data_IF_979652080987
#
_entry.id   IF_979652080987
#
_cell.length_a   1.000
_cell.length_b   1.000
_cell.length_c   1.000
_cell.angle_alpha   90.00
_cell.angle_beta   90.00
_cell.angle_gamma   90.00
#
_symmetry.space_group_name_H-M   'P 1'
#
loop_
_entity.id
_entity.type
_entity.pdbx_description
1 polymer ?
#
# COMPACT_ATOMS: atom_id res chain seq x y z
N UNK A 1 -7.27 8.10 -4.47
CA UNK A 1 -6.66 7.39 -2.91
C UNK A 1 -5.44 7.79 -2.75
N UNK A 2 -4.68 8.19 -1.48
CA UNK A 2 -3.58 7.95 -1.06
C UNK A 2 -2.97 6.99 0.20
N UNK A 3 -2.48 6.55 0.08
CA UNK A 3 -2.38 5.62 1.66
C UNK A 3 -1.06 5.78 1.72
N UNK A 4 -0.52 6.22 3.44
CA UNK A 4 1.13 6.27 3.51
C UNK A 4 1.54 5.70 4.81
N UNK A 5 2.13 5.05 4.71
CA UNK A 5 2.64 4.13 5.49
C UNK A 5 1.81 3.57 6.54
N UNK A 6 0.36 3.01 5.64
CA UNK A 6 -0.78 2.66 6.08
C UNK A 6 -0.03 0.93 6.15
N UNK A 7 0.65 0.06 5.81
CA UNK A 7 0.81 -0.89 6.64
C UNK A 7 0.21 -2.60 6.55
N UNK A 8 0.10 -3.20 8.05
CA UNK A 8 -0.41 -4.25 7.92
C UNK A 8 -2.38 -3.93 7.96
N UNK A 9 -3.31 -4.38 7.34
CA UNK A 9 -4.24 -4.34 7.25
C UNK A 9 -4.83 -3.17 6.44
N UNK A 10 -3.99 -2.02 5.96
CA UNK A 10 -3.84 -1.96 5.31
C UNK A 10 -3.14 -1.19 3.41
N UNK A 11 -2.21 -0.90 3.27
CA UNK A 11 -1.55 -1.47 1.91
C UNK A 11 -0.50 -3.09 2.12
N UNK A 12 -0.26 -2.99 3.31
CA UNK A 12 0.72 -4.56 3.21
C UNK A 12 0.29 -5.74 3.42
N UNK A 13 0.77 -7.06 2.06
CA UNK A 13 -0.37 -7.81 1.97
C UNK A 13 0.08 -8.78 3.40
N UNK A 14 -0.81 -9.38 4.14
CA UNK A 14 -1.07 -10.39 5.25
C UNK A 14 -0.10 -11.69 4.98
N UNK A 15 -0.05 -11.96 4.00
CA UNK A 15 0.96 -13.26 3.15
C UNK A 15 2.09 -13.58 3.36
N UNK A 16 3.08 -11.56 3.46
CA UNK A 16 4.07 -11.47 3.63
C UNK A 16 4.75 -11.84 4.92
N UNK A 17 3.91 -11.75 6.06
CA UNK A 17 4.12 -11.99 7.67
C UNK A 17 5.64 -10.96 8.07
N UNK A 18 5.33 -10.33 7.58
CA UNK A 18 6.97 -9.12 7.10
C UNK A 18 6.31 -8.07 8.36
N UNK A 19 6.62 -7.70 9.83
CA UNK A 19 6.68 -6.23 10.46
C UNK A 19 5.61 -6.64 11.00
N UNK A 20 4.20 -5.37 11.53
CA UNK A 20 3.04 -6.02 11.94
C UNK A 20 2.24 -7.09 11.16
N UNK A 21 1.44 -8.16 12.11
CA UNK A 21 1.20 -9.12 11.73
C UNK A 21 -0.74 -9.16 12.24
N UNK A 22 -1.37 -9.74 12.09
CA UNK A 22 -2.51 -9.93 12.63
C UNK A 22 -2.96 -10.23 14.28
N UNK A 23 -2.02 -10.96 14.67
CA UNK A 23 -1.92 -11.35 16.23
C UNK A 23 -1.18 -10.04 16.93
N UNK A 24 -0.14 -9.37 16.21
CA UNK A 24 -0.03 -8.33 16.94
C UNK A 24 -1.39 -7.36 17.36
N UNK A 25 -2.34 -6.78 16.47
CA UNK A 25 -2.83 -6.07 16.57
C UNK A 25 -4.63 -6.42 17.44
N UNK A 26 -4.66 -7.87 17.67
CA UNK A 26 -6.06 -8.70 18.29
C UNK A 26 -6.05 -7.93 19.65
N UNK A 27 -4.69 -7.54 20.28
CA UNK A 27 -5.06 -7.03 22.09
C UNK A 27 -5.13 -5.37 22.00
N UNK A 28 -4.11 -4.93 21.48
CA UNK A 28 -3.75 -2.85 21.43
C UNK A 28 -5.30 -2.78 20.88
N UNK A 29 -5.34 -3.11 19.63
CA UNK A 29 -6.83 -2.84 18.62
C UNK A 29 -7.44 -2.79 17.85
N UNK A 30 -7.62 -4.75 18.66
CA UNK A 30 -8.78 -5.58 18.11
C UNK A 30 -9.74 -4.97 17.69
N UNK A 31 -10.31 -4.14 17.98
CA UNK A 31 -12.08 -3.09 17.69
C UNK A 31 -11.49 -2.26 16.41
N UNK A 32 -10.33 -2.26 15.81
CA UNK A 32 -10.46 -1.72 14.26
C UNK A 32 -10.29 -2.41 13.43
N UNK A 33 -11.03 -3.69 13.37
CA UNK A 33 -11.41 -5.00 12.95
C UNK A 33 -12.42 -5.64 12.95
N UNK A 34 -13.35 -6.43 12.61
CA UNK A 34 -14.37 -7.17 13.03
C UNK A 34 -13.93 -8.36 13.45
N UNK A 35 -14.77 -9.19 14.40
CA UNK A 35 -14.45 -9.96 15.49
C UNK A 35 -13.96 -11.54 14.51
N UNK A 36 -14.11 -11.55 13.24
CA UNK A 36 -13.47 -12.41 12.35
C UNK A 36 -12.47 -12.22 11.72
N UNK A 37 -11.75 -11.52 11.87
CA UNK A 37 -10.40 -11.11 11.48
C UNK A 37 -9.43 -11.29 12.55
N UNK A 38 -9.70 -11.79 14.09
CA UNK A 38 -9.21 -12.65 14.46
C UNK A 38 -9.21 -14.40 14.54
N UNK A 39 -9.86 -14.87 13.96
CA UNK A 39 -9.60 -16.16 13.27
C UNK A 39 -8.53 -16.11 12.51
N UNK A 40 -7.85 -15.28 11.66
CA UNK A 40 -7.08 -15.79 11.22
C UNK A 40 -5.30 -15.14 11.54
N UNK A 41 -5.43 -15.05 12.92
CA UNK A 41 -4.02 -15.23 13.66
C UNK A 41 -3.45 -16.13 13.33
N UNK A 42 -2.07 -15.62 13.04
CA UNK A 42 -0.91 -16.94 12.22
C UNK A 42 -1.72 -18.03 11.23
N UNK A 43 -2.54 -17.57 10.83
CA UNK A 43 -3.12 -18.32 9.42
C UNK A 43 -3.21 -17.21 8.31
N UNK A 44 -2.65 -16.28 8.35
CA UNK A 44 -2.60 -15.10 6.90
C UNK A 44 -2.95 -15.83 5.97
N UNK A 45 -1.80 -16.59 5.49
CA UNK A 45 -2.10 -17.75 3.67
C UNK A 45 -3.49 -18.42 3.95
N UNK A 46 -4.36 -18.64 4.72
CA UNK A 46 -5.90 -18.56 4.66
C UNK A 46 -6.83 -17.66 4.35
N UNK A 47 -6.39 -16.63 4.63
CA UNK A 47 -7.36 -15.36 4.75
C UNK A 47 -8.11 -15.83 2.48
N UNK A 48 -9.02 -15.17 2.32
CA UNK A 48 -9.79 -15.52 1.52
C UNK A 48 -9.31 -14.25 0.20
N UNK A 49 -8.54 -13.38 1.04
CA UNK A 49 -8.42 -12.17 0.05
C UNK A 49 -6.96 -11.41 0.82
N UNK A 50 -6.22 -10.60 -0.13
CA UNK A 50 -5.31 -9.57 0.57
C UNK A 50 -5.38 -8.28 0.09
N UNK A 51 -4.21 -7.47 0.62
CA UNK A 51 -4.53 -6.17 0.43
C UNK A 51 -4.66 -5.18 -0.87
N UNK A 52 -3.85 -6.28 -2.40
CA UNK A 52 -3.78 -5.92 -3.58
C UNK A 52 -5.08 -5.99 -3.81
N UNK A 53 -6.12 -6.80 -3.93
CA UNK A 53 -7.65 -7.16 -3.66
C UNK A 53 -7.70 -5.47 -3.21
N UNK A 54 -8.12 -5.32 -1.91
CA UNK A 54 -8.66 -3.92 -1.68
C UNK A 54 -7.94 -2.65 -2.13
N UNK A 55 -7.00 -2.81 -2.50
CA UNK A 55 -6.22 -1.73 -3.72
C UNK A 55 -7.03 -1.28 -4.60
N UNK A 56 -7.18 -2.55 -5.51
CA UNK A 56 -7.59 -2.91 -6.51
C UNK A 56 -9.41 -2.23 -6.68
N UNK A 57 -9.79 -2.54 -5.48
CA UNK A 57 -11.17 -1.36 -5.62
C UNK A 57 -11.74 -0.07 -5.93
N UNK A 58 -10.27 0.58 -5.19
CA UNK A 58 -9.98 1.70 -6.24
C UNK A 58 -9.84 2.00 -7.71
N UNK A 59 -9.92 1.25 -8.56
CA UNK A 59 -9.44 1.32 -10.22
C UNK A 59 -11.04 1.53 -10.64
N UNK A 60 -10.85 2.56 -11.42
CA UNK A 60 -9.85 3.24 -12.42
C UNK A 60 -9.25 4.43 -12.11
N UNK A 61 -9.38 4.71 -10.40
CA UNK A 61 -9.27 6.01 -9.92
C UNK A 61 -8.11 5.84 -9.57
N UNK A 62 -7.21 7.28 -9.86
CA UNK A 62 -5.66 7.20 -9.08
C UNK A 62 -5.72 6.30 -7.74
N UNK A 63 -4.90 5.89 -7.63
CA UNK A 63 -3.98 5.32 -6.53
C UNK A 63 -2.67 5.46 -5.75
N UNK A 64 -2.32 6.15 -4.83
CA UNK A 64 -1.57 6.26 -4.42
C UNK A 64 -0.80 5.64 -3.50
N UNK A 65 0.01 4.90 -3.20
CA UNK A 65 0.88 4.08 -2.07
C UNK A 65 1.97 4.56 -1.38
N UNK A 66 2.07 4.69 -0.78
CA UNK A 66 4.01 5.51 -0.12
C UNK A 66 4.74 5.42 1.05
N UNK A 67 5.88 4.55 1.13
CA UNK A 67 6.23 4.03 2.18
C UNK A 67 7.45 4.77 2.67
N UNK A 68 8.16 4.06 3.68
CA UNK A 68 9.77 5.09 4.38
C UNK A 68 10.19 4.16 4.77
N UNK A 69 11.43 4.39 4.87
CA UNK A 69 13.24 2.98 4.52
C UNK A 69 12.81 2.66 5.77
N UNK A 70 12.76 3.10 7.09
CA UNK A 70 12.91 2.81 8.42
C UNK A 70 11.58 2.05 8.96
N UNK A 71 10.51 2.35 8.16
CA UNK A 71 8.99 2.06 8.95
C UNK A 71 9.10 0.09 8.57
N UNK A 72 10.19 -0.12 9.31
CA UNK A 72 9.97 -1.66 8.76
C UNK A 72 8.52 -2.25 9.22
N UNK A 73 7.88 -1.67 10.58
CA UNK A 73 6.52 -2.39 10.86
C UNK A 73 5.56 -2.31 9.79
N UNK A 74 5.45 -1.23 9.07
CA UNK A 74 4.69 -1.19 7.92
C UNK A 74 5.02 -2.49 6.60
N UNK A 75 6.08 -2.67 6.98
CA UNK A 75 6.36 -3.63 5.46
C UNK A 75 6.24 -2.68 4.35
N UNK A 76 7.25 -1.88 4.02
CA UNK A 76 7.60 -0.72 2.70
C UNK A 76 7.70 -1.76 1.48
N UNK A 77 8.12 -2.80 1.67
CA UNK A 77 8.14 -3.70 0.55
C UNK A 77 6.31 -4.71 0.23
N UNK A 78 6.00 -4.88 1.44
CA UNK A 78 4.61 -5.41 1.22
C UNK A 78 3.72 -4.69 0.74
N UNK A 79 3.61 -3.56 1.10
CA UNK A 79 2.91 -1.93 -0.19
C UNK A 79 3.53 -2.21 -0.90
N UNK A 80 4.60 -1.86 -1.62
CA UNK A 80 5.13 -1.79 -3.09
C UNK A 80 4.13 -3.33 -3.60
N UNK A 81 4.68 -4.59 -3.45
CA UNK A 81 4.01 -5.76 -4.07
C UNK A 81 2.45 -5.95 -4.22
N UNK A 82 1.67 -5.05 -2.98
CA UNK A 82 0.25 -5.00 -2.88
C UNK A 82 -0.15 -4.03 -4.17
N UNK A 83 0.53 -2.98 -4.50
CA UNK A 83 0.04 -1.65 -5.25
C UNK A 83 0.50 -2.42 -7.02
N UNK A 84 1.76 -3.12 -6.87
CA UNK A 84 2.18 -3.71 -7.88
C UNK A 84 0.90 -4.63 -8.75
N UNK A 85 0.25 -6.08 -7.55
CA UNK A 85 -0.32 -6.58 -7.52
C UNK A 85 -1.40 -6.31 -8.08
N UNK A 86 -1.70 -4.70 -7.54
CA UNK A 86 -3.39 -4.64 -8.02
C UNK A 86 -3.43 -3.76 -9.70
N UNK A 87 -1.90 -3.95 -10.29
CA UNK A 87 -2.00 -3.58 -11.76
C UNK A 87 -2.68 -3.55 -12.65
N UNK A 88 -3.13 -5.06 -12.34
CA UNK A 88 -3.53 -6.17 -13.60
C UNK A 88 -5.22 -5.86 -13.58
N UNK A 89 -5.95 -5.37 -12.53
CA UNK A 89 -7.09 -4.48 -12.41
C UNK A 89 -7.29 -3.44 -13.14
N UNK A 90 -5.98 -2.42 -12.60
CA UNK A 90 -5.90 -0.73 -13.87
C UNK A 90 -5.64 -1.42 -14.94
N UNK A 91 -5.12 -2.14 -15.77
CA UNK A 91 -5.14 -2.59 -16.95
C UNK A 91 -6.44 -2.94 -17.52
N UNK A 92 -6.91 -4.16 -17.16
CA UNK A 92 -8.54 -4.52 -17.42
C UNK A 92 -9.48 -3.17 -17.80
N UNK A 93 -9.34 -2.09 -17.24
CA UNK A 93 -9.87 -1.31 -17.09
C UNK A 93 -9.45 0.24 -18.17
N UNK A 94 -8.28 -0.34 -18.76
CA UNK A 94 -7.17 0.45 -19.93
C UNK A 94 -6.66 1.61 -19.41
N UNK A 95 -6.30 1.60 -17.68
CA UNK A 95 -5.37 2.28 -17.12
C UNK A 95 -4.30 1.97 -16.86
N UNK A 96 -3.27 2.86 -16.79
CA UNK A 96 -2.15 2.64 -16.18
C UNK A 96 -1.71 1.69 -15.46
N UNK A 97 -1.56 0.19 -14.27
CA UNK A 97 -1.34 0.21 -13.42
C UNK A 97 -0.22 0.62 -12.97
N UNK A 98 1.22 0.38 -12.19
CA UNK A 98 2.28 0.29 -11.64
C UNK A 98 3.49 0.18 -12.40
N UNK A 99 3.70 1.18 -13.06
CA UNK A 99 5.10 1.43 -14.07
C UNK A 99 6.04 1.02 -13.82
N UNK A 100 6.44 0.69 -12.91
CA UNK A 100 8.03 -0.36 -12.15
C UNK A 100 7.28 -1.79 -11.79
N UNK A 101 7.85 -3.16 -12.13
CA UNK A 101 7.84 -4.42 -10.96
C UNK A 101 9.05 -4.08 -10.08
N UNK A 102 10.09 -3.67 -10.42
CA UNK A 102 11.15 -3.19 -8.93
C UNK A 102 10.69 -2.24 -8.36
N UNK A 103 10.50 -2.04 -7.22
CA UNK A 103 10.62 -1.17 -5.98
C UNK A 103 11.76 -0.23 -5.98
N UNK A 104 11.24 1.09 -6.49
CA UNK A 104 12.06 1.90 -6.86
C UNK A 104 12.80 2.52 -5.66
N UNK A 105 14.22 2.59 -6.07
CA UNK A 105 14.88 3.53 -4.75
C UNK A 105 14.53 4.40 -4.00
N UNK A 106 14.78 4.73 -2.46
CA UNK A 106 14.72 5.67 -1.95
C UNK A 106 14.37 7.23 -2.89
N UNK A 107 13.54 7.87 -2.36
CA UNK A 107 12.84 8.91 -2.59
C UNK A 107 13.10 9.26 -4.16
N UNK A 108 13.02 7.95 -5.10
CA UNK A 108 12.63 7.93 -6.56
C UNK A 108 11.33 7.54 -7.22
N UNK A 109 10.27 8.45 -7.01
CA UNK A 109 9.17 7.80 -7.20
C UNK A 109 8.72 7.27 -8.63
N UNK A 110 7.35 6.52 -8.80
CA UNK A 110 6.93 5.87 -9.77
C UNK A 110 5.89 6.30 -10.00
N UNK A 111 5.42 6.58 -11.07
CA UNK A 111 3.50 7.34 -11.19
C UNK A 111 2.98 7.06 -12.72
N UNK A 112 2.08 5.92 -12.39
CA UNK A 112 1.13 5.73 -13.80
C UNK A 112 -0.22 5.89 -13.00
N UNK A 113 -1.43 5.59 -13.21
CA UNK A 113 -2.62 5.34 -12.62
C UNK A 113 -2.68 5.02 -10.74
N UNK A 114 -1.34 3.90 -10.87
CA UNK A 114 -0.85 3.95 -9.46
C UNK A 114 0.53 4.35 -9.35
N UNK A 115 0.57 5.01 -8.18
CA UNK A 115 1.82 5.74 -7.78
C UNK A 115 2.31 4.90 -6.61
N UNK A 116 3.62 4.69 -6.39
CA UNK A 116 4.80 4.43 -5.43
C UNK A 116 5.70 5.34 -5.42
N UNK A 117 5.75 5.43 -4.41
CA UNK A 117 7.58 5.86 -3.91
C UNK A 117 7.60 5.40 -2.29
N UNK A 118 8.73 5.32 -2.13
CA UNK A 118 9.63 4.88 -0.59
C UNK A 118 10.44 6.31 -0.24
N UNK A 119 9.88 6.45 0.51
CA UNK A 119 10.90 7.82 1.10
C UNK A 119 12.03 7.10 2.06
N UNK A 120 13.16 8.26 2.41
CA UNK A 120 13.97 7.91 3.36
C UNK A 120 13.95 8.33 4.85
N UNK A 121 13.64 7.85 6.08
CA UNK A 121 13.78 8.25 7.49
C UNK A 121 12.31 6.98 8.08
N UNK A 122 12.18 7.79 8.91
CA UNK A 122 11.26 7.05 9.98
C UNK A 122 9.60 7.09 9.90
N UNK A 123 8.89 6.32 10.06
CA UNK A 123 7.31 6.69 9.93
C UNK A 123 6.69 8.19 10.38
N UNK A 124 6.55 8.36 9.03
CA UNK A 124 6.01 10.26 9.11
C UNK A 124 5.11 10.26 8.03
N UNK A 125 4.45 11.43 7.85
CA UNK A 125 4.08 12.53 6.53
C UNK A 125 4.84 13.75 6.59
N UNK A 126 5.71 13.56 5.28
CA UNK A 126 6.91 14.80 5.27
C UNK A 126 6.30 16.12 4.11
N UNK A 127 6.99 16.74 3.86
CA UNK A 127 7.07 17.86 2.68
C UNK A 127 7.53 16.95 1.65
N UNK A 128 8.71 16.10 1.51
CA UNK A 128 8.58 15.08 0.40
C UNK A 128 7.69 14.72 0.03
N UNK A 129 6.56 13.56 1.04
CA UNK A 129 5.65 13.02 0.91
C UNK A 129 4.94 13.92 -0.31
N UNK A 130 4.28 15.03 0.88
CA UNK A 130 3.40 16.17 0.11
C UNK A 130 3.51 16.86 -1.00
N UNK A 131 5.09 17.08 -1.72
CA UNK A 131 5.25 17.21 -3.01
C UNK A 131 5.08 16.14 -3.92
N UNK A 132 4.99 14.84 -3.70
CA UNK A 132 4.78 13.85 -4.62
C UNK A 132 3.26 13.16 -4.75
N UNK A 133 2.77 13.79 -3.43
CA UNK A 133 1.29 13.75 -3.83
C UNK A 133 1.08 14.94 -4.29
N UNK A 134 1.42 16.19 -4.30
CA UNK A 134 0.86 17.14 -5.32
C UNK A 134 0.94 17.32 -6.68
N UNK A 135 2.35 16.51 -7.22
CA UNK A 135 2.95 15.95 -8.51
C UNK A 135 2.23 15.12 -8.67
N UNK A 136 1.39 13.90 -7.94
CA UNK A 136 0.60 12.69 -8.61
C UNK A 136 -0.85 13.59 -8.85
N UNK A 137 -1.69 14.54 -7.96
CA UNK A 137 -2.53 15.28 -8.19
C UNK A 137 -2.61 15.70 -9.52
N UNK A 138 -1.70 16.57 -10.37
CA UNK A 138 -1.10 16.94 -10.82
C UNK A 138 -1.76 16.87 -12.16
N UNK A 139 -0.87 15.85 -12.35
CA UNK A 139 -0.98 14.53 -13.20
C UNK A 139 -2.18 13.67 -13.73
N UNK A 140 -3.05 14.05 -12.70
CA UNK A 140 -4.43 13.72 -12.84
C UNK A 140 -5.92 14.05 -12.41
N UNK A 141 -6.10 15.12 -12.19
CA UNK A 141 -6.72 15.98 -11.91
C UNK A 141 -6.70 17.41 -12.64
N UNK A 142 -5.45 17.77 -13.13
CA UNK A 142 -5.00 19.66 -13.82
C UNK A 142 -6.40 18.83 -14.85
N UNK A 143 -6.83 19.87 -15.14
CA UNK A 143 -7.90 20.19 -15.97
C UNK A 143 -6.85 20.66 -17.25
#
# INVERSE_FOLDING_TARGET
MISNNSGCGGAALYRREFGERIHHMIKPVGYWFCGNHANFSHREQELPVDQHMLLALVAPRPLYVASATEDQWADPKGEFLAALAASPVYELLGKTGLPSPQMPEPNTPVQGTIGYHLRNGAHAVTAYDWEQYLSFADRHFKR
#
